data_IF_735553062369
#
_entry.id   IF_735553062369
#
_cell.length_a   1.000
_cell.length_b   1.000
_cell.length_c   1.000
_cell.angle_alpha   90.00
_cell.angle_beta   90.00
_cell.angle_gamma   90.00
#
_symmetry.space_group_name_H-M   'P 1'
#
loop_
_entity.id
_entity.type
_entity.pdbx_description
1 polymer ?
#
# COMPACT_ATOMS: atom_id res chain seq x y z
N UNK A 1 9.42 7.91 19.72
CA UNK A 1 8.71 6.63 18.62
C UNK A 1 8.06 6.89 17.11
N UNK A 2 8.44 6.47 15.97
CA UNK A 2 8.11 7.33 14.92
C UNK A 2 6.68 6.15 14.17
N UNK A 3 5.51 6.72 13.83
CA UNK A 3 4.71 6.16 13.44
C UNK A 3 4.75 6.18 11.60
N UNK A 4 3.53 4.91 11.39
CA UNK A 4 4.51 4.87 9.62
C UNK A 4 2.77 5.66 9.47
N UNK A 5 3.48 6.55 8.27
CA UNK A 5 2.07 7.00 7.82
C UNK A 5 1.79 6.33 7.26
N UNK A 6 1.85 4.99 6.37
CA UNK A 6 0.96 4.17 5.35
C UNK A 6 0.58 2.78 6.00
N UNK A 7 -0.12 2.69 6.16
CA UNK A 7 -0.64 1.49 7.27
C UNK A 7 -2.03 0.66 6.39
N UNK A 8 -1.88 -0.82 6.26
CA UNK A 8 -2.65 -1.93 5.78
C UNK A 8 -4.13 -1.64 6.85
N UNK A 9 -5.13 -1.84 6.21
CA UNK A 9 -7.07 -2.18 7.00
C UNK A 9 -6.82 -2.96 6.14
N UNK A 10 -7.36 -4.02 6.76
CA UNK A 10 -8.77 -5.02 6.24
C UNK A 10 -9.38 -4.47 6.10
N UNK A 11 -10.41 -4.61 4.80
CA UNK A 11 -11.72 -4.12 4.32
C UNK A 11 -12.29 -5.44 3.65
N UNK A 12 -13.83 -5.31 3.28
CA UNK A 12 -14.35 -6.56 2.69
C UNK A 12 -13.75 -6.72 1.55
N UNK A 13 -13.30 -8.22 0.74
CA UNK A 13 -12.78 -7.95 -0.08
C UNK A 13 -11.15 -8.23 -0.08
N UNK A 14 -10.28 -7.83 0.78
CA UNK A 14 -9.25 -7.36 1.15
C UNK A 14 -8.43 -6.59 1.92
N UNK A 15 -7.45 -5.48 1.29
CA UNK A 15 -6.61 -4.28 2.05
C UNK A 15 -6.79 -3.19 1.52
N UNK A 16 -6.83 -2.27 1.99
CA UNK A 16 -6.81 -0.77 1.46
C UNK A 16 -5.15 -0.28 2.35
N UNK A 17 -4.42 0.49 1.69
CA UNK A 17 -4.04 1.42 2.38
C UNK A 17 -4.08 2.63 3.03
N UNK A 18 -4.15 2.91 4.06
CA UNK A 18 -4.62 4.24 4.87
C UNK A 18 -3.12 5.18 4.98
N UNK A 19 -3.52 6.14 4.23
CA UNK A 19 -2.55 7.31 4.62
C UNK A 19 -2.96 8.23 5.80
N UNK A 20 -2.29 8.18 7.21
CA UNK A 20 -3.06 8.67 8.11
C UNK A 20 -1.93 10.12 8.28
N UNK A 21 -1.05 10.33 7.58
CA UNK A 21 -0.51 12.05 7.63
C UNK A 21 -2.40 13.02 6.74
N UNK A 22 -2.20 12.20 5.50
CA UNK A 22 -3.21 12.90 4.80
C UNK A 22 -4.56 12.52 4.84
N UNK A 23 -5.35 11.37 6.36
CA UNK A 23 -6.44 11.12 6.62
C UNK A 23 -7.33 10.61 5.31
N UNK A 24 -6.76 9.55 4.71
CA UNK A 24 -7.46 9.26 3.30
C UNK A 24 -6.59 8.14 2.45
N UNK A 25 -7.63 7.03 2.02
CA UNK A 25 -6.88 6.17 1.43
C UNK A 25 -6.23 6.40 0.47
N UNK A 26 -5.00 5.06 0.41
CA UNK A 26 -4.17 5.69 -0.86
C UNK A 26 -3.64 3.97 -1.97
N UNK A 27 -4.26 4.36 -2.98
CA UNK A 27 -4.44 3.68 -4.30
C UNK A 27 -5.58 2.83 -3.90
N UNK A 28 -5.54 1.20 -4.69
CA UNK A 28 -6.28 0.91 -4.84
C UNK A 28 -6.84 -0.27 -3.55
N UNK A 29 -7.65 -1.25 -3.96
CA UNK A 29 -7.85 -2.42 -2.97
C UNK A 29 -7.08 -3.50 -3.16
N UNK A 30 -6.35 -4.23 -2.59
CA UNK A 30 -5.31 -5.58 -2.80
C UNK A 30 -6.09 -6.63 -2.77
N UNK A 31 -5.65 -7.81 -3.05
CA UNK A 31 -6.25 -9.25 -2.25
C UNK A 31 -5.44 -9.47 -1.34
N UNK A 32 -4.12 -9.30 -1.04
CA UNK A 32 -3.16 -9.84 0.07
C UNK A 32 -2.48 -8.37 0.51
N UNK A 33 -2.19 -8.78 2.13
CA UNK A 33 -1.38 -7.77 2.55
C UNK A 33 -0.20 -6.95 1.59
N UNK A 34 -0.76 -5.84 1.46
CA UNK A 34 0.84 -5.02 0.40
C UNK A 34 1.79 -5.05 0.85
N UNK A 35 2.52 -5.77 2.19
CA UNK A 35 3.52 -5.35 3.05
C UNK A 35 4.82 -4.56 1.74
N UNK A 36 5.09 -5.39 1.20
CA UNK A 36 6.29 -4.72 0.51
C UNK A 36 5.90 -3.15 -0.26
N UNK A 37 4.99 -3.40 -1.05
CA UNK A 37 4.45 -1.49 -1.19
C UNK A 37 4.28 -1.02 0.14
N UNK A 38 4.09 -1.25 1.67
CA UNK A 38 4.38 -0.58 2.54
C UNK A 38 5.25 -0.39 3.00
N UNK A 39 6.51 -1.30 2.62
CA UNK A 39 7.67 -0.92 2.95
C UNK A 39 8.35 0.30 2.52
N UNK A 40 8.34 0.35 1.12
CA UNK A 40 8.43 1.74 0.05
C UNK A 40 7.64 2.65 0.18
N UNK A 41 6.37 2.44 0.66
CA UNK A 41 5.92 3.82 0.98
C UNK A 41 6.74 4.29 2.48
N UNK A 42 7.06 4.01 3.38
CA UNK A 42 7.28 4.22 4.55
C UNK A 42 8.61 4.12 4.60
N UNK A 43 9.43 4.20 3.93
CA UNK A 43 10.45 4.64 3.39
C UNK A 43 11.26 5.16 2.66
N UNK A 44 11.87 5.24 2.00
CA UNK A 44 12.18 6.09 0.65
C UNK A 44 11.45 6.82 0.10
N UNK A 45 10.33 5.97 -0.60
CA UNK A 45 9.11 6.18 -1.53
C UNK A 45 9.39 6.12 -2.98
N UNK A 46 10.59 4.99 -3.56
CA UNK A 46 11.26 5.47 -4.78
C UNK A 46 9.90 4.92 -5.95
N UNK A 47 9.47 6.10 -6.65
CA UNK A 47 8.35 5.67 -7.43
C UNK A 47 8.37 4.93 -7.93
N UNK A 48 9.75 4.42 -9.27
CA UNK A 48 10.03 3.59 -10.19
C UNK A 48 9.70 2.04 -9.04
N UNK A 49 10.22 1.47 -7.72
CA UNK A 49 9.86 0.45 -7.21
C UNK A 49 8.33 0.66 -7.00
N UNK A 50 7.76 1.52 -6.41
CA UNK A 50 6.51 1.55 -6.59
C UNK A 50 5.28 0.94 -7.49
N UNK A 51 5.90 1.90 -8.99
CA UNK A 51 5.07 1.42 -9.47
C UNK A 51 5.12 0.40 -9.92
N UNK A 52 6.31 -0.28 -9.69
CA UNK A 52 6.69 -1.90 -10.37
C UNK A 52 6.17 -2.85 -9.00
N UNK A 53 5.47 -2.21 -7.95
CA UNK A 53 4.99 -2.88 -7.10
C UNK A 53 3.52 -2.98 -7.60
N UNK A 54 2.84 -1.85 -7.93
CA UNK A 54 1.97 -1.90 -8.14
C UNK A 54 0.98 -2.63 -9.44
N UNK A 55 2.32 -3.02 -10.27
CA UNK A 55 1.83 -3.70 -11.80
C UNK A 55 2.20 -5.03 -10.88
N UNK A 56 2.95 -5.47 -10.05
CA UNK A 56 2.66 -6.90 -9.23
C UNK A 56 1.55 -7.08 -8.68
N UNK A 57 1.00 -6.40 -8.02
CA UNK A 57 -0.59 -5.97 -7.49
C UNK A 57 -1.29 -6.32 -8.27
N UNK A 58 -1.74 -5.43 -9.07
CA UNK A 58 -2.69 -5.53 -10.00
C UNK A 58 -2.56 -7.06 -10.98
N UNK A 59 -1.87 -7.51 -11.06
CA UNK A 59 -1.32 -8.58 -12.10
C UNK A 59 -1.75 -10.00 -11.34
N UNK A 60 -1.92 -10.07 -9.83
CA UNK A 60 -2.37 -10.78 -9.03
C UNK A 60 -3.71 -10.53 -9.16
N UNK A 61 -4.76 -9.65 -9.75
CA UNK A 61 -6.01 -9.55 -9.27
C UNK A 61 -6.16 -10.21 -10.54
N UNK A 62 -7.83 -11.19 -10.21
CA UNK A 62 -8.63 -11.41 -12.00
C UNK A 62 -9.81 -10.63 -11.84
#
# INVERSE_FOLDING_TARGET
MSRRQYVARGVPGGYRIWDSKRRRWWGDQYELCPDDLLDELNGEADYQKITALLKRYRAQKR
#
